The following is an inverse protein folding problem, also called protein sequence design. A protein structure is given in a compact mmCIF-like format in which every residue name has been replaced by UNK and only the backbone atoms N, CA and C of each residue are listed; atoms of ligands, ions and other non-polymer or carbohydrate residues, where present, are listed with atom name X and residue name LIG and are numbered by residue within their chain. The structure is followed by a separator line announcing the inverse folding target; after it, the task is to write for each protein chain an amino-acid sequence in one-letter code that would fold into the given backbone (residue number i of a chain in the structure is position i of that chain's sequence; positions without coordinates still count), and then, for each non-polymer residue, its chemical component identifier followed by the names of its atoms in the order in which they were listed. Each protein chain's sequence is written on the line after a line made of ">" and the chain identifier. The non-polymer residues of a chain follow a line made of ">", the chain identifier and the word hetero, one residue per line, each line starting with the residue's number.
data_IF_547135578504
#
_entry.id   IF_547135578504
#
_cell.length_a   1.000
_cell.length_b   1.000
_cell.length_c   1.000
_cell.angle_alpha   90.00
_cell.angle_beta   90.00
_cell.angle_gamma   90.00
#
_symmetry.space_group_name_H-M   'P 1'
#
loop_
_entity.id
_entity.type
_entity.pdbx_description
1 polymer ?
#
# COMPACT_ATOMS: atom_id res chain seq x y z
N UNK A 1 12.33 0.50 6.90
CA UNK A 1 12.55 2.30 7.41
C UNK A 1 11.34 2.73 7.71
N UNK A 2 10.30 2.63 7.74
CA UNK A 2 9.29 3.42 8.67
C UNK A 2 9.16 2.90 10.24
N UNK A 3 9.02 1.41 9.98
CA UNK A 3 9.38 1.16 11.65
C UNK A 3 10.75 1.76 12.70
N UNK A 4 12.00 1.77 11.73
CA UNK A 4 13.30 2.44 12.55
C UNK A 4 12.82 3.91 12.64
N UNK A 5 11.94 4.99 11.83
CA UNK A 5 11.34 6.45 11.97
C UNK A 5 11.20 6.15 13.30
N UNK A 6 9.39 5.31 13.44
CA UNK A 6 8.67 5.23 14.37
C UNK A 6 9.85 5.23 15.52
N UNK A 7 10.27 4.12 15.87
CA UNK A 7 11.43 3.63 16.99
C UNK A 7 12.40 4.79 17.30
N UNK A 8 12.36 5.49 16.52
CA UNK A 8 13.68 6.90 16.57
C UNK A 8 13.04 8.02 17.05
N UNK A 9 12.24 8.44 16.56
CA UNK A 9 11.00 9.52 16.97
C UNK A 9 10.12 9.30 18.28
N UNK A 10 10.03 7.97 18.68
CA UNK A 10 9.66 7.55 19.80
C UNK A 10 10.28 7.90 21.05
N UNK A 11 11.36 7.44 20.80
CA UNK A 11 12.48 7.91 22.14
C UNK A 11 13.25 9.74 21.72
N UNK A 12 12.89 10.32 20.76
CA UNK A 12 13.12 11.56 20.80
C UNK A 12 11.85 12.13 21.64
N UNK A 13 10.58 11.82 21.31
CA UNK A 13 9.18 12.49 22.33
C UNK A 13 9.52 11.87 23.86
N UNK A 14 10.53 10.74 24.51
CA UNK A 14 10.65 10.46 26.04
C UNK A 14 9.42 8.96 25.66
N UNK A 15 9.28 8.68 24.71
CA UNK A 15 8.17 6.98 24.67
C UNK A 15 9.44 5.95 24.42
N UNK A 16 8.44 5.02 25.11
CA UNK A 16 8.94 3.59 24.53
C UNK A 16 7.96 3.19 23.14
N UNK A 17 8.92 2.27 22.64
CA UNK A 17 7.68 1.24 21.51
C UNK A 17 7.35 -0.42 21.65
N UNK A 18 6.07 -0.67 21.73
CA UNK A 18 5.54 -2.05 22.01
C UNK A 18 5.22 -2.59 20.16
N UNK A 19 5.39 -3.19 19.20
CA UNK A 19 5.27 -3.74 18.62
C UNK A 19 4.02 -5.28 18.68
N UNK A 20 3.23 -4.89 17.66
CA UNK A 20 2.16 -6.08 17.57
C UNK A 20 1.81 -6.73 15.84
N UNK A 21 1.88 -7.71 15.44
CA UNK A 21 1.67 -7.69 13.85
C UNK A 21 0.20 -8.72 13.91
N UNK A 22 -0.45 -8.30 12.92
CA UNK A 22 -1.32 -8.83 12.58
C UNK A 22 -1.34 -9.75 11.56
N UNK A 23 -0.61 -9.49 10.59
CA UNK A 23 0.08 -10.35 9.48
C UNK A 23 -1.83 -10.72 8.16
N UNK A 24 -2.00 -9.22 8.53
CA UNK A 24 -3.52 -8.99 7.52
C UNK A 24 -4.25 -9.97 8.39
N UNK A 25 -4.80 -10.60 9.37
CA UNK A 25 -6.06 -10.54 9.82
C UNK A 25 -6.58 -10.04 10.88
N UNK A 26 -7.67 -9.78 10.75
CA UNK A 26 -8.86 -8.86 11.80
C UNK A 26 -8.75 -9.35 13.00
N UNK A 27 -9.09 -10.77 13.05
CA UNK A 27 -8.55 -11.45 14.67
C UNK A 27 -7.85 -11.09 15.36
N UNK A 28 -6.50 -10.92 14.25
CA UNK A 28 -5.33 -10.50 14.85
C UNK A 28 -5.29 -9.13 15.31
N UNK A 29 -5.80 -8.20 14.53
CA UNK A 29 -5.29 -7.02 14.72
C UNK A 29 -6.27 -6.63 16.13
N UNK A 30 -7.76 -6.92 16.15
CA UNK A 30 -8.60 -6.94 17.41
C UNK A 30 -7.92 -6.99 18.77
N UNK A 31 -7.22 -8.04 18.71
CA UNK A 31 -6.63 -9.15 19.71
C UNK A 31 -5.50 -7.76 20.12
N UNK A 32 -4.49 -7.69 19.37
CA UNK A 32 -3.41 -6.95 19.24
C UNK A 32 -3.67 -5.54 19.95
N UNK A 33 -4.77 -5.18 19.62
CA UNK A 33 -5.50 -3.61 19.75
C UNK A 33 -5.80 -3.83 21.72
N UNK A 34 -6.20 -4.92 21.59
CA UNK A 34 -7.20 -5.39 23.18
C UNK A 34 -5.69 -5.62 24.10
N UNK A 35 -4.65 -6.07 23.63
CA UNK A 35 -3.51 -6.53 24.67
C UNK A 35 -2.61 -5.21 24.80
N UNK A 36 -2.68 -4.70 23.21
CA UNK A 36 -1.91 -3.25 23.96
C UNK A 36 -2.42 -2.14 25.04
N UNK A 37 -3.78 -1.95 24.45
CA UNK A 37 -5.00 -1.00 25.91
C UNK A 37 -4.72 -1.77 27.25
N UNK A 38 -4.58 -3.23 27.76
CA UNK A 38 -4.52 -3.80 28.61
C UNK A 38 -3.13 -3.47 29.41
N UNK A 39 -2.02 -3.34 28.47
CA UNK A 39 -0.86 -3.19 28.91
C UNK A 39 -0.54 -1.67 29.13
N UNK A 40 -1.42 -1.03 29.08
CA UNK A 40 -1.53 0.36 29.17
C UNK A 40 -0.62 1.48 28.64
N UNK A 41 -0.70 1.39 27.05
CA UNK A 41 -0.20 2.19 26.25
C UNK A 41 -0.61 3.51 26.04
N UNK A 42 -0.32 4.49 25.81
CA UNK A 42 -0.37 5.87 26.27
C UNK A 42 -1.42 5.76 24.81
N UNK A 43 -1.04 5.45 23.66
CA UNK A 43 -1.91 5.62 22.33
C UNK A 43 -0.95 4.62 21.69
N UNK A 44 -1.60 4.11 20.18
CA UNK A 44 -1.29 3.41 18.94
C UNK A 44 -1.20 3.85 17.77
N UNK A 45 -0.02 3.59 16.68
CA UNK A 45 -0.27 3.62 15.54
C UNK A 45 -0.55 2.64 14.67
N UNK A 46 -1.49 2.30 14.06
CA UNK A 46 -1.99 1.50 13.30
C UNK A 46 -1.81 1.57 12.13
N UNK A 47 -1.04 0.64 11.24
CA UNK A 47 -1.55 0.08 9.95
C UNK A 47 -3.06 -0.67 9.81
N UNK A 48 -3.97 -0.29 9.71
CA UNK A 48 -5.34 -1.19 9.55
C UNK A 48 -5.16 -2.51 8.46
N UNK A 49 -6.06 -3.34 8.64
CA UNK A 49 -6.06 -4.31 8.03
C UNK A 49 -6.99 -4.36 6.82
N UNK A 50 -7.90 -3.56 7.38
CA UNK A 50 -9.07 -3.18 6.01
C UNK A 50 -9.80 -1.76 6.64
N UNK A 51 -10.22 -1.36 5.33
CA UNK A 51 -10.53 0.06 5.64
C UNK A 51 -12.46 0.28 5.53
N UNK A 52 -13.12 -0.59 5.39
CA UNK A 52 -14.54 -1.03 4.90
C UNK A 52 -14.89 -1.12 5.91
N UNK A 53 -14.77 -2.27 7.05
CA UNK A 53 -15.10 -2.81 7.80
C UNK A 53 -13.99 -2.84 8.81
N UNK A 54 -14.72 -1.43 9.44
CA UNK A 54 -13.38 -0.92 11.12
C UNK A 54 -13.77 -2.50 12.05
N UNK A 55 -12.98 -2.35 12.33
CA UNK A 55 -12.61 -3.39 14.09
C UNK A 55 -13.52 -2.47 14.81
N UNK A 56 -14.18 -3.12 15.46
CA UNK A 56 -15.34 -1.86 17.09
C UNK A 56 -14.54 -2.12 17.73
N UNK A 57 -12.91 -2.52 18.48
CA UNK A 57 -11.60 -2.00 19.03
C UNK A 57 -10.94 -0.56 18.66
N UNK A 58 -11.34 -0.38 17.32
CA UNK A 58 -11.10 0.79 16.13
C UNK A 58 -12.17 1.91 16.64
N UNK A 59 -13.17 1.69 16.46
CA UNK A 59 -14.10 2.65 16.85
C UNK A 59 -14.97 3.03 18.27
N UNK A 60 -14.03 1.85 19.50
CA UNK A 60 -13.90 2.16 20.48
C UNK A 60 -12.89 2.97 20.87
N UNK A 61 -12.20 3.11 20.35
CA UNK A 61 -10.96 4.22 20.54
C UNK A 61 -11.00 5.75 20.36
N UNK A 62 -12.20 5.57 18.46
CA UNK A 62 -12.31 6.94 18.26
C UNK A 62 -13.33 7.38 19.47
N UNK A 63 -14.31 6.98 19.59
CA UNK A 63 -15.45 7.47 20.56
C UNK A 63 -14.96 7.63 21.75
N UNK A 64 -14.12 7.02 22.42
CA UNK A 64 -13.13 7.23 23.81
C UNK A 64 -11.95 8.22 23.62
N UNK A 65 -12.29 9.20 22.48
CA UNK A 65 -10.82 9.72 22.51
C UNK A 65 -9.67 9.25 22.85
N UNK A 66 -9.27 8.24 22.30
CA UNK A 66 -7.94 6.90 22.84
C UNK A 66 -7.14 7.61 21.34
N UNK A 67 -5.58 8.30 22.32
CA UNK A 67 -4.90 8.60 21.07
C UNK A 67 -4.36 7.93 20.27
N UNK A 68 -4.91 7.54 19.02
CA UNK A 68 -4.72 6.78 17.88
C UNK A 68 -4.59 7.63 16.42
N UNK A 69 -3.38 7.20 15.60
CA UNK A 69 -3.03 7.12 14.06
C UNK A 69 -2.96 6.37 13.53
N UNK A 70 -3.34 6.28 12.39
CA UNK A 70 -3.74 5.78 11.19
C UNK A 70 -2.63 5.86 10.22
N UNK A 71 -1.71 4.88 9.78
CA UNK A 71 -0.98 4.99 8.94
C UNK A 71 -1.19 4.47 7.66
N UNK A 72 -0.60 4.97 6.69
CA UNK A 72 -0.82 4.25 5.01
C UNK A 72 -2.52 3.81 4.76
N UNK A 73 -3.49 3.51 5.42
CA UNK A 73 -4.72 3.19 5.28
C UNK A 73 -5.41 4.14 6.35
N UNK A 74 -6.32 4.95 5.33
CA UNK A 74 -7.01 6.12 5.84
C UNK A 74 -9.27 5.47 5.75
N UNK A 75 -9.16 5.54 7.86
CA UNK A 75 -10.61 5.66 7.78
C UNK A 75 -11.56 5.78 7.49
N UNK A 76 -12.07 5.94 6.50
CA UNK A 76 -13.38 7.29 5.90
C UNK A 76 -14.09 7.41 6.75
N UNK A 77 -14.76 8.85 7.18
CA UNK A 77 -15.70 8.64 8.28
C UNK A 77 -15.41 8.74 9.79
N UNK A 78 -14.13 8.06 10.24
CA UNK A 78 -14.10 8.28 11.20
C UNK A 78 -12.88 9.45 11.73
N UNK A 79 -13.15 9.66 13.18
CA UNK A 79 -12.36 11.51 13.43
C UNK A 79 -11.29 10.50 13.86
N UNK A 80 -10.27 9.85 13.52
CA UNK A 80 -8.90 9.47 13.67
C UNK A 80 -7.88 10.44 12.84
N UNK A 81 -6.45 10.45 13.21
CA UNK A 81 -5.61 11.24 12.42
C UNK A 81 -5.09 10.41 11.52
N UNK A 82 -4.80 10.87 10.45
CA UNK A 82 -3.97 9.55 9.31
C UNK A 82 -2.77 10.17 8.68
N UNK A 83 -1.83 9.35 8.67
CA UNK A 83 -0.33 9.99 7.98
C UNK A 83 -0.21 8.94 6.68
N UNK A 84 -0.13 9.41 5.23
CA UNK A 84 0.33 8.28 4.30
C UNK A 84 0.70 9.16 2.70
N UNK A 85 0.57 8.96 2.34
CA UNK A 85 0.92 9.31 0.81
C UNK A 85 -0.54 9.70 0.11
N UNK A 86 -0.36 10.92 -0.98
CA UNK A 86 -1.22 10.93 -1.59
C UNK A 86 -1.20 10.18 -2.74
N UNK A 87 -1.84 8.95 -2.53
CA UNK A 87 -1.79 7.90 -3.36
C UNK A 87 -2.40 8.10 -4.96
N UNK A 88 -3.50 9.20 -4.90
CA UNK A 88 -4.24 9.46 -5.75
C UNK A 88 -3.52 9.97 -6.72
N UNK A 89 -2.67 11.53 -6.54
CA UNK A 89 -1.80 12.06 -7.17
C UNK A 89 -0.73 11.35 -7.56
N UNK A 90 -0.18 10.91 -6.81
CA UNK A 90 1.23 9.55 -7.18
C UNK A 90 0.79 8.38 -7.91
N UNK A 91 -0.42 7.99 -8.16
CA UNK A 91 -0.77 6.66 -9.59
C UNK A 91 -1.06 7.81 -10.56
N UNK A 92 -1.99 9.06 -10.22
CA UNK A 92 -2.08 9.56 -11.71
C UNK A 92 -0.33 10.16 -11.92
N UNK A 93 0.25 11.17 -11.68
CA UNK A 93 1.46 11.36 -12.56
C UNK A 93 2.51 9.90 -12.97
N UNK A 94 2.48 8.50 -12.06
CA UNK A 94 2.73 7.60 -12.62
C UNK A 94 2.24 6.96 -13.69
N UNK A 95 0.80 7.38 -14.01
CA UNK A 95 0.27 6.81 -15.39
C UNK A 95 0.49 7.89 -16.51
N UNK A 96 0.43 9.25 -16.26
CA UNK A 96 0.74 9.96 -17.03
C UNK A 96 2.58 9.66 -17.60
N UNK A 97 3.04 9.62 -16.93
CA UNK A 97 4.57 9.05 -17.23
C UNK A 97 4.79 7.79 -18.28
N UNK A 98 3.84 6.90 -18.24
CA UNK A 98 3.27 5.87 -19.41
C UNK A 98 2.89 6.84 -20.51
N UNK A 99 1.73 7.58 -20.03
CA UNK A 99 1.16 7.97 -21.81
C UNK A 99 1.99 9.66 -22.44
N UNK A 100 2.82 9.86 -21.64
CA UNK A 100 3.60 11.00 -22.32
C UNK A 100 4.72 10.37 -23.02
N UNK A 101 4.73 8.83 -23.02
CA UNK A 101 5.63 7.78 -23.50
C UNK A 101 5.14 7.33 -24.65
N UNK A 102 3.96 7.58 -25.04
CA UNK A 102 3.30 7.16 -25.92
C UNK A 102 2.05 5.53 -25.95
N UNK A 103 2.35 5.45 -24.21
CA UNK A 103 2.00 4.21 -23.96
C UNK A 103 0.52 4.18 -24.07
N UNK A 104 -0.75 3.35 -24.51
CA UNK A 104 -2.02 3.65 -24.19
C UNK A 104 -2.30 2.52 -23.48
N UNK A 105 -2.38 1.22 -24.10
CA UNK A 105 -2.53 0.25 -23.36
C UNK A 105 -2.07 -0.86 -22.34
N UNK A 106 -2.15 0.30 -21.12
CA UNK A 106 -1.49 -0.54 -19.54
C UNK A 106 -2.24 -1.37 -19.21
N UNK A 107 -1.96 -2.12 -19.18
CA UNK A 107 -2.47 -3.32 -17.83
C UNK A 107 -2.22 -2.77 -16.49
N UNK A 108 -3.29 -2.62 -15.63
CA UNK A 108 -3.44 -2.51 -14.31
C UNK A 108 -2.87 -3.56 -13.47
N UNK A 109 -2.14 -4.11 -12.55
CA UNK A 109 -2.17 -4.66 -11.77
C UNK A 109 -1.93 -5.12 -10.19
N UNK A 110 -2.98 -5.30 -9.82
CA UNK A 110 -3.15 -5.21 -8.19
C UNK A 110 -2.89 -6.82 -7.11
N UNK A 111 -2.97 -6.70 -6.25
CA UNK A 111 -4.06 -8.29 -6.04
C UNK A 111 -4.88 -8.56 -5.74
N UNK A 112 -5.15 -9.69 -5.20
CA UNK A 112 -6.55 -10.19 -4.80
C UNK A 112 -6.69 -9.87 -3.49
N UNK A 113 -7.35 -8.48 -3.05
CA UNK A 113 -7.62 -8.16 -1.66
C UNK A 113 -8.83 -7.40 -1.70
N UNK A 114 -8.80 -7.21 -0.45
CA UNK A 114 -9.77 -6.12 -0.08
C UNK A 114 -9.81 -4.67 -0.47
N UNK A 115 -10.76 -3.90 -1.25
CA UNK A 115 -10.48 -2.56 -1.65
C UNK A 115 -10.25 -2.26 -0.23
N UNK A 116 -8.78 -1.45 -0.33
CA UNK A 116 -8.11 -0.55 0.43
C UNK A 116 -8.10 0.85 0.42
N UNK A 117 -8.30 1.47 1.00
CA UNK A 117 -8.60 3.08 0.43
C UNK A 117 -7.17 3.49 -0.24
N UNK A 118 -6.27 2.83 0.11
CA UNK A 118 -4.89 3.38 -0.68
C UNK A 118 -4.94 2.64 -2.17
N UNK A 119 -5.61 1.57 -2.48
CA UNK A 119 -5.71 0.72 -3.58
C UNK A 119 -6.94 1.50 -4.32
N UNK A 120 -8.02 1.70 -4.06
CA UNK A 120 -9.05 2.73 -4.28
C UNK A 120 -8.41 4.21 -5.15
N UNK A 121 -7.62 4.75 -3.77
CA UNK A 121 -7.02 5.99 -4.26
C UNK A 121 -6.10 6.16 -5.61
N UNK A 122 -5.26 4.70 -5.97
CA UNK A 122 -4.16 4.15 -6.77
C UNK A 122 -4.99 4.05 -7.54
N UNK A 123 -6.27 3.50 -7.97
CA UNK A 123 -6.83 3.25 -9.26
C UNK A 123 -7.89 4.77 -9.61
N UNK A 124 -7.99 5.15 -8.96
CA UNK A 124 -8.98 6.69 -8.79
C UNK A 124 -7.36 7.73 -9.81
N UNK A 125 -6.79 8.04 -9.27
CA UNK A 125 -5.17 8.52 -9.95
C UNK A 125 -5.25 7.92 -11.41
N UNK A 126 -5.24 6.48 -11.34
CA UNK A 126 -4.97 5.79 -12.96
C UNK A 126 -5.72 5.84 -14.23
N UNK A 127 -7.19 5.97 -13.72
CA UNK A 127 -8.09 6.65 -14.48
C UNK A 127 -8.01 7.84 -14.90
N UNK A 128 -7.73 8.85 -13.91
CA UNK A 128 -8.19 10.22 -13.51
C UNK A 128 -6.97 10.89 -14.88
N UNK A 129 -5.85 10.02 -14.50
CA UNK A 129 -4.33 10.46 -16.03
C UNK A 129 -4.92 9.85 -17.18
N UNK A 130 -5.59 8.80 -17.21
CA UNK A 130 -6.18 8.32 -18.58
C UNK A 130 -7.42 9.01 -19.33
N UNK A 131 -8.23 9.82 -18.57
CA UNK A 131 -9.45 10.91 -18.56
C UNK A 131 -8.75 12.66 -18.94
N UNK A 132 -7.62 12.69 -18.72
CA UNK A 132 -7.18 13.71 -19.33
C UNK A 132 -6.15 13.72 -20.22
N UNK A 133 -5.91 12.19 -20.66
CA UNK A 133 -5.55 12.45 -22.38
C UNK A 133 -6.51 11.67 -22.78
N UNK A 134 -8.05 12.29 -22.77
CA UNK A 134 -9.03 11.67 -23.40
C UNK A 134 -9.12 10.05 -23.83
N UNK A 135 -8.30 9.63 -22.90
CA UNK A 135 -8.54 7.97 -23.23
C UNK A 135 -9.13 7.58 -21.82
N UNK A 136 -9.53 6.03 -22.27
CA UNK A 136 -10.91 5.20 -21.23
C UNK A 136 -9.71 4.50 -20.91
N UNK A 137 -9.65 4.04 -19.76
CA UNK A 137 -9.04 2.70 -18.95
C UNK A 137 -9.59 1.56 -19.01
N UNK A 138 -9.28 0.49 -19.79
CA UNK A 138 -9.76 -0.71 -20.16
C UNK A 138 -9.60 -1.76 -18.66
N UNK A 139 -10.84 -2.07 -18.03
CA UNK A 139 -10.50 -2.99 -16.84
C UNK A 139 -10.63 -4.14 -17.77
N UNK A 140 -11.05 -4.39 -18.89
CA UNK A 140 -10.77 -5.89 -19.38
C UNK A 140 -9.35 -6.54 -19.24
N UNK A 141 -8.42 -5.37 -19.65
CA UNK A 141 -6.70 -5.44 -19.56
C UNK A 141 -5.67 -5.57 -18.29
N UNK A 142 -6.63 -5.44 -16.94
CA UNK A 142 -6.23 -5.58 -15.69
C UNK A 142 -5.70 -7.10 -15.41
N UNK A 143 -4.66 -7.22 -14.47
CA UNK A 143 -4.74 -8.64 -13.88
C UNK A 143 -4.64 -7.96 -12.30
N UNK A 144 -5.82 -8.86 -11.76
CA UNK A 144 -6.69 -8.79 -10.51
C UNK A 144 -6.75 -9.90 -9.32
N UNK A 145 -6.11 -10.61 -9.77
CA UNK A 145 -6.19 -11.73 -8.68
C UNK A 145 -4.68 -12.58 -8.30
N UNK A 146 -3.70 -11.61 -7.91
CA UNK A 146 -2.67 -11.92 -7.76
C UNK A 146 -2.88 -12.35 -5.96
N UNK A 147 -1.74 -13.23 -5.75
CA UNK A 147 -2.28 -14.11 -4.22
C UNK A 147 -0.75 -14.17 -3.62
N UNK A 148 0.15 -14.74 -4.50
CA UNK A 148 1.25 -14.82 -3.77
C UNK A 148 2.62 -13.55 -2.61
N UNK A 149 1.28 -11.67 -3.16
CA UNK A 149 2.05 -11.54 -2.82
C UNK A 149 1.41 -10.95 -0.79
N UNK A 150 0.50 -11.63 -1.33
CA UNK A 150 -0.50 -11.58 0.41
C UNK A 150 0.00 -12.31 1.82
N UNK A 151 -0.07 -11.17 2.60
CA UNK A 151 0.79 -12.07 3.78
C UNK A 151 0.34 -13.32 4.40
N UNK A 152 -0.94 -13.57 4.18
CA UNK A 152 -1.34 -15.05 4.01
C UNK A 152 -1.02 -16.27 3.67
N UNK A 153 -0.66 -16.05 2.45
CA UNK A 153 -0.09 -17.08 1.85
C UNK A 153 1.59 -16.86 2.21
N UNK A 154 2.64 -16.06 2.17
CA UNK A 154 3.98 -15.85 2.83
C UNK A 154 3.99 -17.19 3.75
N UNK A 155 3.39 -17.16 4.69
CA UNK A 155 3.63 -17.86 5.29
C UNK A 155 3.61 -19.35 5.10
N UNK A 156 2.84 -19.82 4.54
CA UNK A 156 2.46 -21.52 4.11
C UNK A 156 2.65 -21.95 3.13
N UNK A 157 2.34 -21.14 1.69
CA UNK A 157 2.37 -21.58 0.27
C UNK A 157 3.18 -20.52 -0.56
N UNK A 158 3.81 -19.56 -0.17
CA UNK A 158 4.82 -19.02 -1.25
C UNK A 158 5.07 -19.41 -2.71
N UNK A 159 5.67 -19.95 -2.51
CA UNK A 159 6.30 -20.50 -3.54
C UNK A 159 5.12 -21.23 -4.48
N UNK A 160 4.46 -22.64 -4.16
CA UNK A 160 3.20 -22.85 -4.74
C UNK A 160 2.00 -21.83 -5.73
N UNK A 161 2.02 -20.77 -5.18
CA UNK A 161 0.99 -19.86 -5.43
C UNK A 161 1.84 -18.68 -6.09
N UNK A 162 2.72 -18.58 -5.87
CA UNK A 162 3.87 -17.54 -6.84
C UNK A 162 4.01 -18.50 -8.08
N UNK A 163 4.31 -19.80 -8.51
CA UNK A 163 4.09 -20.31 -9.43
C UNK A 163 2.70 -20.47 -10.37
N UNK A 164 1.52 -20.64 -8.99
CA UNK A 164 0.55 -20.35 -10.39
C UNK A 164 -0.07 -18.81 -10.58
N UNK A 165 0.31 -18.07 -9.65
CA UNK A 165 0.12 -16.86 -9.85
C UNK A 165 1.11 -16.55 -11.48
N UNK A 166 2.03 -17.20 -11.78
CA UNK A 166 3.24 -16.79 -12.73
C UNK A 166 2.45 -17.32 -14.05
N UNK A 167 2.05 -18.59 -13.80
CA UNK A 167 1.20 -19.33 -15.09
C UNK A 167 -0.32 -18.55 -15.36
N UNK A 168 -0.99 -18.06 -14.88
CA UNK A 168 -2.14 -16.95 -14.95
C UNK A 168 -1.50 -15.64 -15.68
N UNK A 169 -0.47 -15.26 -15.05
CA UNK A 169 0.13 -13.90 -15.70
C UNK A 169 0.30 -13.98 -17.49
N UNK A 170 1.24 -15.34 -17.20
CA UNK A 170 1.75 -15.54 -18.80
C UNK A 170 0.74 -15.68 -19.41
N UNK A 171 -0.50 -16.25 -18.63
CA UNK A 171 -1.69 -16.79 -19.94
C UNK A 171 -2.23 -15.87 -20.42
N UNK A 172 -2.48 -14.76 -19.17
CA UNK A 172 -3.56 -13.09 -19.74
C UNK A 172 -2.12 -12.36 -20.67
N UNK A 173 -1.00 -12.04 -20.21
CA UNK A 173 -0.14 -11.79 -21.45
C UNK A 173 -0.29 -12.34 -22.89
N UNK A 174 -0.53 -13.55 -22.97
CA UNK A 174 -0.22 -14.51 -24.26
C UNK A 174 -1.70 -13.91 -25.08
N UNK A 175 -3.21 -13.72 -24.10
CA UNK A 175 -4.06 -13.11 -24.19
C UNK A 175 -4.11 -11.84 -24.86
N UNK A 176 -3.85 -11.11 -24.63
CA UNK A 176 -3.73 -9.91 -24.62
C UNK A 176 -3.07 -9.17 -25.05
N UNK A 177 -2.35 -9.36 -26.42
CA UNK A 177 -0.69 -8.94 -27.09
C UNK A 177 -0.58 -7.44 -27.35
N UNK A 178 -1.92 -6.76 -26.88
CA UNK A 178 -2.15 -5.25 -27.58
C UNK A 178 -1.87 -4.58 -26.18
N UNK A 179 -1.30 -4.96 -25.06
CA UNK A 179 -0.76 -4.90 -23.84
C UNK A 179 1.04 -4.38 -24.11
N UNK A 180 1.15 -2.41 -24.00
CA UNK A 180 2.21 -2.01 -23.91
C UNK A 180 2.88 -1.88 -23.15
N UNK A 181 1.99 -1.91 -21.65
CA UNK A 181 2.97 -1.53 -20.95
C UNK A 181 2.21 -2.30 -19.39
N UNK A 182 2.93 -1.63 -18.26
CA UNK A 182 2.10 -2.70 -17.12
C UNK A 182 2.38 -1.51 -15.47
N UNK A 183 1.88 -1.27 -15.34
CA UNK A 183 1.47 -0.17 -13.68
C UNK A 183 0.75 -1.21 -12.66
N UNK A 184 2.02 -1.62 -11.65
CA UNK A 184 1.93 -2.30 -10.55
C UNK A 184 1.71 -1.27 -9.46
N UNK A 185 0.61 -1.97 -8.35
CA UNK A 185 0.21 -1.03 -7.31
C UNK A 185 1.49 -1.37 -6.55
N UNK A 186 2.63 -2.50 -6.43
CA UNK A 186 3.79 -2.20 -5.42
C UNK A 186 4.79 -3.06 -6.11
N UNK A 187 6.29 -3.10 -5.21
CA UNK A 187 7.10 -3.30 -6.57
C UNK A 187 6.94 -4.71 -6.89
N UNK A 188 6.44 -6.06 -5.27
CA UNK A 188 6.57 -7.21 -5.63
C UNK A 188 5.75 -7.63 -6.46
N UNK A 189 4.66 -7.14 -6.94
CA UNK A 189 3.51 -7.59 -8.35
C UNK A 189 4.62 -7.21 -9.59
N UNK A 190 5.65 -5.57 -9.42
CA UNK A 190 6.25 -5.82 -10.07
C UNK A 190 7.18 -6.25 -10.75
N UNK A 191 7.93 -7.00 -9.85
CA UNK A 191 9.30 -8.13 -10.35
C UNK A 191 7.92 -9.79 -10.69
N UNK A 192 6.96 -10.23 -9.82
CA UNK A 192 6.03 -10.78 -10.78
C UNK A 192 6.28 -11.01 -11.74
N UNK A 193 5.23 -9.65 -12.80
CA UNK A 193 5.25 -9.42 -13.78
C UNK A 193 5.93 -9.14 -14.74
N UNK A 194 7.51 -8.64 -14.11
CA UNK A 194 8.51 -8.66 -14.88
C UNK A 194 9.61 -9.92 -15.04
N UNK A 195 8.95 -10.88 -13.94
CA UNK A 195 9.74 -12.49 -14.11
C UNK A 195 8.74 -12.61 -15.73
N UNK A 196 7.24 -12.93 -15.48
CA UNK A 196 6.65 -13.14 -16.77
C UNK A 196 7.34 -12.60 -17.94
N UNK A 197 7.50 -11.63 -18.09
CA UNK A 197 7.71 -10.96 -19.33
C UNK A 197 8.97 -11.26 -19.86
N UNK A 198 10.13 -11.72 -19.13
CA UNK A 198 11.41 -12.36 -19.00
C UNK A 198 10.99 -13.58 -19.45
N UNK A 199 10.36 -14.46 -19.48
CA UNK A 199 9.87 -16.10 -19.68
C UNK A 199 9.24 -15.86 -21.36
N UNK A 200 8.51 -14.49 -21.54
CA UNK A 200 7.95 -14.51 -22.94
C UNK A 200 8.94 -13.65 -23.80
N UNK A 201 10.24 -12.88 -23.38
CA UNK A 201 10.79 -12.04 -24.46
C UNK A 201 10.39 -10.65 -24.45
N UNK A 202 9.44 -10.31 -23.70
CA UNK A 202 9.00 -9.50 -23.75
C UNK A 202 9.58 -8.14 -22.37
N UNK A 203 10.17 -8.29 -21.91
CA UNK A 203 10.81 -7.40 -20.74
C UNK A 203 11.36 -5.91 -21.44
N UNK A 204 11.57 -5.97 -22.97
CA UNK A 204 12.35 -4.63 -23.40
C UNK A 204 11.04 -3.75 -23.92
N UNK A 205 9.99 -4.31 -24.55
CA UNK A 205 8.78 -3.73 -25.51
C UNK A 205 7.78 -3.77 -24.02
N UNK A 206 7.78 -4.17 -23.35
CA UNK A 206 6.64 -3.21 -22.40
C UNK A 206 7.32 -3.16 -21.04
N UNK A 207 7.73 -1.91 -21.11
CA UNK A 207 8.02 -1.54 -19.34
C UNK A 207 7.17 -1.89 -17.99
N UNK A 208 7.35 -1.91 -17.54
CA UNK A 208 7.22 -1.67 -15.78
C UNK A 208 7.00 -0.73 -15.19
N UNK A 209 6.10 -0.03 -14.55
CA UNK A 209 6.26 0.77 -13.18
C UNK A 209 5.28 0.79 -11.83
N UNK A 210 5.87 1.08 -11.43
CA UNK A 210 4.99 0.48 -9.92
C UNK A 210 5.13 2.06 -8.53
N UNK A 211 4.54 1.38 -7.69
CA UNK A 211 4.30 1.95 -6.34
C UNK A 211 6.00 1.23 -5.42
N UNK A 212 6.57 2.12 -4.88
CA UNK A 212 7.60 1.52 -4.05
C UNK A 212 9.07 0.97 -5.09
N UNK A 213 9.72 1.18 -4.18
CA UNK A 213 11.41 0.48 -5.02
C UNK A 213 12.11 -0.68 -4.16
N UNK A 214 13.00 -1.12 -4.79
CA UNK A 214 13.79 -2.00 -3.53
C UNK A 214 14.68 -1.70 -2.41
N UNK A 215 14.05 -2.11 -1.25
CA UNK A 215 14.89 -2.09 -0.05
C UNK A 215 16.20 -2.09 -0.03
N UNK A 216 17.22 -3.08 -1.30
CA UNK A 216 17.93 -2.82 -1.17
C UNK A 216 19.20 -1.52 -1.28
N UNK A 217 19.91 -1.37 -0.61
CA UNK A 217 20.88 0.00 -0.75
C UNK A 217 21.96 -0.13 -1.83
N UNK A 218 22.16 -1.36 -1.88
CA UNK A 218 23.46 -1.65 -3.03
C UNK A 218 22.43 -1.81 -4.63
N UNK A 219 21.36 -2.25 -4.62
CA UNK A 219 20.59 -2.47 -5.83
C UNK A 219 19.91 -1.44 -6.31
N UNK A 220 19.85 -0.50 -7.55
CA UNK A 220 19.29 0.79 -8.14
C UNK A 220 17.57 0.24 -7.90
N UNK A 221 17.03 0.56 -8.40
CA UNK A 221 15.27 0.27 -8.24
C UNK A 221 15.67 -0.10 -10.22
N UNK A 222 14.85 -1.65 -10.09
CA UNK A 222 14.48 -2.11 -11.63
C UNK A 222 13.79 -1.38 -12.16
N UNK A 223 12.59 -0.67 -11.74
CA UNK A 223 11.34 0.35 -12.39
C UNK A 223 10.98 1.56 -11.97
N UNK A 224 10.92 2.25 -12.71
CA UNK A 224 10.42 3.54 -12.70
C UNK A 224 9.23 3.91 -11.40
N UNK A 225 9.36 4.79 -10.43
CA UNK A 225 8.37 4.00 -9.02
C UNK A 225 8.36 5.37 -8.61
N UNK A 226 7.24 5.43 -7.81
CA UNK A 226 6.97 6.42 -6.68
C UNK A 226 7.47 6.08 -5.83
N UNK A 227 8.39 6.68 -4.87
CA UNK A 227 8.48 6.62 -3.62
C UNK A 227 7.59 7.28 -2.10
N UNK A 228 7.18 6.37 -1.70
CA UNK A 228 6.89 6.81 -0.58
C UNK A 228 7.95 7.23 0.35
N UNK A 229 7.74 8.21 1.04
CA UNK A 229 8.60 8.83 2.43
C UNK A 229 8.15 7.97 3.84
N UNK A 230 8.47 6.85 3.57
CA UNK A 230 8.36 6.31 4.77
C UNK A 230 8.98 6.61 6.12
N UNK A 231 9.99 7.15 6.05
CA UNK A 231 10.64 8.20 6.95
C UNK A 231 10.06 9.53 8.00
N UNK A 232 9.41 9.75 7.08
CA UNK A 232 8.83 11.04 7.14
C UNK A 232 7.38 10.74 7.59
N UNK A 233 6.82 10.04 6.60
CA UNK A 233 5.78 9.01 7.42
C UNK A 233 5.45 8.55 9.14
N UNK A 234 6.62 7.97 9.73
CA UNK A 234 6.62 7.31 10.66
C UNK A 234 7.14 8.36 11.78
N UNK A 235 8.31 9.19 11.11
CA UNK A 235 8.33 10.44 12.21
C UNK A 235 7.25 11.41 12.60
N UNK A 236 6.25 12.16 11.42
CA UNK A 236 5.07 12.73 12.07
C UNK A 236 4.32 11.61 12.27
N UNK A 237 3.54 10.32 12.02
CA UNK A 237 2.51 9.95 13.05
C UNK A 237 3.36 9.59 14.38
N UNK A 238 4.32 9.88 14.95
CA UNK A 238 4.59 9.83 16.20
C UNK A 238 4.68 11.18 16.79
N UNK A 239 5.11 12.42 15.81
CA UNK A 239 4.47 13.37 16.53
C UNK A 239 3.02 13.79 16.61
N UNK A 240 2.26 13.73 15.92
CA UNK A 240 1.01 13.36 16.50
C UNK A 240 0.46 12.94 17.28
N UNK A 241 0.80 11.55 17.06
CA UNK A 241 0.49 10.86 18.63
C UNK A 241 0.76 11.67 19.64
N UNK A 242 1.68 12.01 20.05
CA UNK A 242 2.76 12.38 20.88
C UNK A 242 1.64 13.63 21.31
N UNK A 243 1.19 14.61 20.84
CA UNK A 243 0.78 15.74 20.35
C UNK A 243 -1.27 15.32 21.18
N UNK A 244 -1.55 14.31 20.73
CA UNK A 244 -3.04 13.37 20.93
C UNK A 244 -2.70 12.84 22.21
N UNK A 245 -1.38 12.14 22.63
CA UNK A 245 -1.42 12.34 24.40
C UNK A 245 -0.91 13.24 25.07
N UNK A 246 -0.61 14.11 24.68
CA UNK A 246 -0.73 15.73 26.03
C UNK A 246 -1.79 16.45 26.11
N UNK A 247 -2.68 16.28 24.95
CA UNK A 247 -4.14 16.71 24.88
C UNK A 247 -4.52 17.68 23.63
N UNK A 248 -3.87 17.01 22.55
CA UNK A 248 -4.79 17.92 21.42
C UNK A 248 -5.17 17.49 20.46
N UNK A 249 -6.35 17.58 20.77
CA UNK A 249 -7.59 17.04 20.24
C UNK A 249 -7.53 17.01 18.78
N UNK A 250 -6.99 17.72 18.24
CA UNK A 250 -7.27 18.20 16.56
C UNK A 250 -7.04 16.57 15.95
N UNK A 251 -7.74 16.42 15.20
CA UNK A 251 -7.95 15.20 13.91
C UNK A 251 -6.80 15.78 12.89
N UNK A 252 -5.84 15.25 12.51
CA UNK A 252 -4.85 15.92 11.68
C UNK A 252 -4.88 14.52 10.49
N UNK A 253 -4.87 15.48 8.71
CA UNK A 253 -4.61 14.56 7.74
C UNK A 253 -3.77 15.18 7.10
N UNK A 254 -2.62 13.92 7.15
CA UNK A 254 -1.01 14.69 6.10
C UNK A 254 -0.95 13.61 5.28
N UNK A 255 -0.77 13.88 3.87
CA UNK A 255 -0.44 13.66 3.09
C UNK A 255 1.04 13.46 2.58
#
# INVERSE_FOLDING_TARGET
>A
QMLGSIEMECRNQGFGMMLVCSYGRKDEETTGIKRLRELGVSGIIIMCVHDENYSESILEMAVQHFPVVTIDRRLKGVPISFVGTDSEAASRELARYLLDRGYRKTCFVKPHAAETSTLQERIQGFKKAYNEYGLFADESLWITDIRATLPAYHQYRGEQQLAEDEEKIIEFIQKHPEIDSYFAVEYSLARIVYTCLRKLGLQEKCPVVCFDGSDNIVQESMFTHVKQDEKEIGSLSVRILADEIRGDDEVKTVL
#
